data_IF_758767400252
#
_entry.id   IF_758767400252
#
_cell.length_a   1.000
_cell.length_b   1.000
_cell.length_c   1.000
_cell.angle_alpha   90.00
_cell.angle_beta   90.00
_cell.angle_gamma   90.00
#
_symmetry.space_group_name_H-M   'P 1'
#
loop_
_entity.id
_entity.type
_entity.pdbx_description
1 polymer ?
#
# COMPACT_ATOMS: atom_id res chain seq x y z
N UNK A 1 7.28 -39.81 -15.76
CA UNK A 1 7.01 -38.65 -15.71
C UNK A 1 7.02 -38.03 -16.32
N UNK A 2 5.42 -37.57 -16.30
CA UNK A 2 5.29 -36.01 -17.58
C UNK A 2 5.44 -34.97 -16.80
N UNK A 3 6.21 -34.64 -17.72
CA UNK A 3 7.04 -33.15 -17.23
C UNK A 3 5.74 -32.35 -17.25
N UNK A 4 5.26 -32.23 -16.24
CA UNK A 4 4.17 -30.67 -15.58
C UNK A 4 4.85 -29.99 -16.68
N UNK A 5 4.57 -29.15 -17.37
CA UNK A 5 5.23 -27.54 -18.05
C UNK A 5 5.43 -26.90 -16.61
N UNK A 6 7.06 -26.31 -17.05
CA UNK A 6 7.75 -25.93 -16.01
C UNK A 6 7.02 -24.66 -15.03
N UNK A 7 6.59 -24.87 -14.49
CA UNK A 7 5.75 -23.75 -13.41
C UNK A 7 6.72 -22.54 -12.63
N UNK A 8 6.05 -21.90 -13.01
CA UNK A 8 7.00 -20.40 -13.49
C UNK A 8 7.26 -20.30 -11.71
N UNK A 9 8.29 -19.82 -11.28
CA UNK A 9 8.64 -19.62 -10.30
C UNK A 9 8.81 -17.67 -9.43
N UNK A 10 8.05 -17.43 -8.71
CA UNK A 10 8.46 -16.26 -7.72
C UNK A 10 9.06 -16.44 -6.66
N UNK A 11 10.23 -15.08 -6.32
CA UNK A 11 10.48 -15.31 -5.03
C UNK A 11 10.29 -13.61 -4.44
N UNK A 12 9.48 -13.48 -3.60
CA UNK A 12 9.04 -12.32 -3.14
C UNK A 12 10.13 -12.19 -1.64
N UNK A 13 10.76 -11.15 -1.54
CA UNK A 13 11.65 -10.39 -1.12
C UNK A 13 10.47 -9.40 0.27
N UNK A 14 10.23 -9.52 1.54
CA UNK A 14 9.68 -8.50 2.49
C UNK A 14 11.20 -8.01 3.47
N UNK A 15 10.39 -6.98 4.07
CA UNK A 15 11.62 -6.45 5.51
C UNK A 15 11.37 -7.57 6.89
N UNK A 16 10.22 -8.31 7.01
CA UNK A 16 10.04 -9.34 7.96
C UNK A 16 9.31 -8.73 9.25
N UNK A 17 10.08 -7.94 10.05
CA UNK A 17 10.35 -7.22 11.21
C UNK A 17 9.97 -5.23 11.20
N UNK A 18 10.59 -5.20 10.31
CA UNK A 18 10.32 -3.71 10.49
C UNK A 18 9.19 -2.75 10.32
N UNK A 19 8.27 -3.35 8.96
CA UNK A 19 7.25 -2.65 9.12
C UNK A 19 6.08 -3.47 8.14
N UNK A 20 5.16 -3.64 9.01
CA UNK A 20 4.13 -4.79 8.73
C UNK A 20 3.35 -4.20 7.32
N UNK A 21 3.31 -3.64 7.20
CA UNK A 21 2.58 -2.79 5.74
C UNK A 21 3.39 -3.55 4.76
N UNK A 22 4.44 -3.48 4.50
CA UNK A 22 5.31 -4.23 3.51
C UNK A 22 4.99 -5.18 3.94
N UNK A 23 5.16 -6.13 4.32
CA UNK A 23 5.76 -7.29 4.74
C UNK A 23 3.90 -8.15 3.95
N UNK A 24 2.66 -7.32 4.65
CA UNK A 24 1.38 -7.84 4.14
C UNK A 24 1.53 -7.53 2.57
N UNK A 25 2.02 -6.32 1.72
CA UNK A 25 2.04 -6.83 0.49
C UNK A 25 2.61 -7.16 0.01
N UNK A 26 3.64 -7.93 0.52
CA UNK A 26 4.54 -9.30 0.32
C UNK A 26 3.70 -10.65 -0.12
N UNK A 27 2.78 -10.35 1.04
CA UNK A 27 1.87 -11.70 0.99
C UNK A 27 0.61 -11.65 0.03
N UNK A 28 0.01 -10.49 -0.35
CA UNK A 28 -0.77 -9.92 -1.17
C UNK A 28 -0.23 -10.47 -2.26
N UNK A 29 0.84 -9.61 -2.80
CA UNK A 29 1.67 -10.18 -3.88
C UNK A 29 1.43 -11.81 -4.40
N UNK A 30 2.13 -12.22 -3.37
CA UNK A 30 2.30 -13.33 -3.89
C UNK A 30 1.01 -14.60 -3.48
N UNK A 31 0.27 -13.85 -2.66
CA UNK A 31 -1.46 -14.73 -2.91
C UNK A 31 -1.90 -14.02 -4.38
N UNK A 32 -2.30 -12.94 -4.81
CA UNK A 32 -2.20 -12.73 -6.04
C UNK A 32 -1.69 -13.18 -7.65
N UNK A 33 -0.34 -13.90 -7.67
CA UNK A 33 0.46 -14.09 -8.33
C UNK A 33 0.43 -16.02 -8.36
N UNK A 34 -0.24 -16.33 -7.08
CA UNK A 34 -0.69 -18.55 -6.85
C UNK A 34 -2.17 -18.11 -7.53
N UNK A 35 -2.85 -17.18 -7.49
CA UNK A 35 -4.04 -17.38 -8.11
C UNK A 35 -4.33 -17.27 -9.72
N UNK A 36 -3.20 -16.67 -10.08
CA UNK A 36 -2.60 -16.98 -11.56
C UNK A 36 -1.55 -17.96 -12.23
N UNK A 37 -1.94 -18.99 -10.77
CA UNK A 37 -1.28 -20.52 -10.94
C UNK A 37 0.04 -20.50 -10.74
N UNK A 38 0.83 -19.47 -10.49
CA UNK A 38 2.13 -19.88 -10.08
C UNK A 38 2.80 -19.74 -8.89
N UNK A 39 3.99 -20.40 -8.89
CA UNK A 39 4.90 -20.76 -7.31
C UNK A 39 5.07 -19.34 -7.11
N UNK A 40 4.62 -19.10 -5.63
CA UNK A 40 5.01 -18.02 -5.23
C UNK A 40 5.27 -17.62 -4.27
N UNK A 41 6.21 -17.66 -3.32
CA UNK A 41 7.62 -17.84 -2.10
C UNK A 41 7.45 -16.86 -1.76
N UNK A 42 6.84 -16.09 -0.50
CA UNK A 42 7.41 -14.55 0.29
C UNK A 42 8.75 -15.45 1.41
N UNK A 43 9.78 -14.84 1.89
CA UNK A 43 10.77 -14.65 2.60
C UNK A 43 11.22 -13.45 3.20
N UNK A 44 12.06 -13.25 4.25
CA UNK A 44 13.27 -12.68 4.51
C UNK A 44 14.14 -12.40 3.26
N UNK A 45 15.14 -11.64 3.51
CA UNK A 45 16.28 -11.42 2.93
C UNK A 45 17.30 -12.67 3.45
N UNK A 46 17.43 -12.52 4.58
CA UNK A 46 18.41 -13.30 5.20
C UNK A 46 17.80 -14.46 5.39
N UNK A 47 16.58 -15.47 4.89
CA UNK A 47 16.15 -16.79 4.72
C UNK A 47 15.69 -17.10 3.63
N UNK A 48 16.29 -15.84 2.67
CA UNK A 48 16.36 -16.47 1.15
C UNK A 48 17.20 -17.31 0.25
N UNK A 49 16.36 -18.53 -0.24
CA UNK A 49 17.13 -19.25 -0.41
C UNK A 49 18.20 -19.47 -1.93
N UNK A 50 19.17 -19.51 -1.75
CA UNK A 50 20.10 -19.47 -3.55
C UNK A 50 19.20 -20.61 -4.70
N UNK A 51 17.76 -20.44 -5.20
CA UNK A 51 17.04 -20.97 -5.85
C UNK A 51 17.20 -19.85 -7.37
N UNK A 52 16.75 -20.35 -8.71
CA UNK A 52 16.65 -20.12 -9.91
C UNK A 52 14.88 -19.92 -9.80
N UNK A 53 15.01 -18.29 -10.29
CA UNK A 53 13.34 -18.06 -10.35
C UNK A 53 13.09 -16.95 -11.50
N UNK A 54 11.59 -17.31 -11.74
CA UNK A 54 11.71 -15.96 -12.70
C UNK A 54 11.72 -15.03 -12.83
N UNK A 55 11.25 -14.54 -11.39
CA UNK A 55 10.82 -13.27 -11.21
C UNK A 55 11.34 -12.95 -9.39
N UNK A 56 12.15 -12.52 -9.18
CA UNK A 56 12.13 -11.77 -8.11
C UNK A 56 11.66 -9.99 -7.43
N UNK A 57 10.79 -10.33 -6.52
CA UNK A 57 9.94 -8.90 -6.05
C UNK A 57 10.47 -8.88 -4.79
N UNK A 58 10.84 -7.56 -4.70
CA UNK A 58 11.80 -6.73 -3.67
C UNK A 58 10.39 -5.51 -3.11
N UNK A 59 9.85 -6.00 -1.81
CA UNK A 59 9.03 -5.16 -1.94
C UNK A 59 9.55 -3.76 -0.28
N UNK A 60 9.75 -2.94 -1.25
CA UNK A 60 10.56 -1.46 -0.31
C UNK A 60 12.18 -2.43 -0.30
N UNK A 61 12.90 -1.61 -1.10
CA UNK A 61 14.43 -2.13 -0.82
C UNK A 61 14.69 -2.05 0.03
N UNK A 62 14.62 -0.50 0.81
CA UNK A 62 15.42 0.20 1.23
C UNK A 62 14.62 -0.50 2.96
N UNK A 63 14.08 -1.16 3.21
CA UNK A 63 13.28 -1.90 4.32
C UNK A 63 13.76 -2.90 4.26
N UNK A 64 13.66 -3.89 3.46
CA UNK A 64 14.57 -5.46 3.17
C UNK A 64 15.98 -5.11 3.50
N UNK A 65 16.80 -4.31 3.54
CA UNK A 65 18.03 -3.92 3.40
C UNK A 65 18.12 -3.85 5.00
N UNK A 66 17.27 -3.02 5.50
CA UNK A 66 17.18 -2.90 6.94
C UNK A 66 17.23 -4.04 7.72
N UNK A 67 16.05 -4.72 7.18
CA UNK A 67 15.87 -5.93 8.18
C UNK A 67 16.45 -6.71 8.27
N UNK A 68 17.42 -6.87 7.17
CA UNK A 68 18.77 -7.81 7.16
C UNK A 68 20.08 -7.47 7.00
N UNK A 69 20.01 -6.32 8.16
CA UNK A 69 20.82 -5.64 9.22
C UNK A 69 22.02 -4.87 8.29
N UNK A 70 21.50 -4.34 7.24
CA UNK A 70 22.26 -3.22 6.59
C UNK A 70 22.48 -2.81 5.08
N UNK A 71 22.56 -2.17 4.41
CA UNK A 71 22.33 -1.57 3.37
C UNK A 71 23.38 -2.42 2.14
N UNK A 72 25.09 -2.12 2.66
CA UNK A 72 25.69 -2.66 1.87
C UNK A 72 26.12 -4.59 1.97
N UNK A 73 25.95 -4.56 3.00
CA UNK A 73 25.67 -6.39 2.91
C UNK A 73 24.33 -6.96 2.60
N UNK A 74 23.19 -6.30 2.77
CA UNK A 74 22.16 -6.46 2.08
C UNK A 74 22.52 -6.45 0.48
N UNK A 75 22.91 -5.29 -0.11
CA UNK A 75 23.11 -5.22 -1.53
C UNK A 75 23.78 -6.30 -2.24
N UNK A 76 24.45 -6.94 -1.25
CA UNK A 76 25.83 -7.86 -1.92
C UNK A 76 25.64 -9.28 -1.92
N UNK A 77 24.28 -9.58 -0.70
CA UNK A 77 23.12 -10.51 -0.53
C UNK A 77 22.27 -10.41 -2.36
N UNK A 78 21.77 -9.45 -2.18
CA UNK A 78 20.33 -9.13 -3.28
C UNK A 78 21.67 -9.39 -4.68
N UNK A 79 22.70 -8.55 -5.02
CA UNK A 79 23.22 -9.18 -5.99
C UNK A 79 23.90 -10.45 -6.34
N UNK A 80 23.32 -11.24 -5.42
CA UNK A 80 24.14 -12.57 -5.86
C UNK A 80 22.53 -13.78 -5.93
N UNK A 81 21.15 -13.22 -5.54
CA UNK A 81 20.31 -13.71 -5.18
C UNK A 81 19.05 -13.27 -7.09
N UNK A 82 19.83 -11.79 -7.81
CA UNK A 82 19.61 -11.33 -8.69
C UNK A 82 20.25 -11.89 -9.69
N UNK A 83 21.48 -12.56 -9.71
CA UNK A 83 22.37 -13.36 -11.17
C UNK A 83 21.24 -14.73 -11.21
N UNK A 84 20.01 -15.24 -10.09
CA UNK A 84 19.55 -16.44 -10.52
C UNK A 84 18.23 -16.18 -10.61
N UNK A 85 17.84 -14.46 -10.70
CA UNK A 85 16.45 -14.02 -11.14
C UNK A 85 16.41 -14.05 -12.65
N UNK A 86 15.43 -13.81 -13.51
CA UNK A 86 15.55 -13.73 -14.95
C UNK A 86 15.07 -12.28 -14.92
N UNK A 87 14.22 -11.97 -14.19
CA UNK A 87 13.75 -10.46 -13.92
C UNK A 87 13.56 -9.54 -12.37
N UNK A 88 14.28 -8.34 -12.12
CA UNK A 88 14.36 -8.37 -10.99
C UNK A 88 13.24 -6.88 -10.64
N UNK A 89 12.22 -6.89 -9.95
CA UNK A 89 11.34 -5.78 -9.45
C UNK A 89 11.07 -5.02 -8.21
N UNK A 90 11.21 -4.34 -8.11
CA UNK A 90 10.99 -3.46 -6.52
C UNK A 90 9.64 -2.90 -6.83
N UNK A 91 8.93 -3.06 -5.80
CA UNK A 91 7.60 -2.68 -5.36
C UNK A 91 7.91 -1.97 -4.30
N UNK A 92 7.10 -0.48 -4.72
CA UNK A 92 6.90 0.65 -3.75
C UNK A 92 5.50 1.13 -3.45
N UNK A 93 4.99 1.96 -2.21
CA UNK A 93 4.05 2.57 -2.17
C UNK A 93 4.34 3.82 -1.56
N UNK A 94 4.99 4.51 -2.17
CA UNK A 94 5.56 6.06 -1.97
C UNK A 94 5.37 7.37 -2.66
N UNK A 95 5.40 8.18 -2.44
CA UNK A 95 5.54 9.10 -2.88
C UNK A 95 6.61 9.61 -3.75
N UNK A 96 6.24 10.16 -5.04
CA UNK A 96 7.87 9.78 -5.72
C UNK A 96 8.58 11.32 -5.59
N UNK A 97 7.93 12.09 -4.57
CA UNK A 97 8.44 13.34 -4.74
C UNK A 97 9.37 13.82 -3.33
N UNK A 98 9.29 12.23 -2.31
CA UNK A 98 9.73 12.34 -1.69
C UNK A 98 11.01 11.99 -1.22
N UNK A 99 12.37 12.12 -0.31
CA UNK A 99 13.64 11.98 0.03
C UNK A 99 13.35 10.66 -0.41
N UNK A 100 12.52 9.59 0.50
CA UNK A 100 12.74 8.30 1.03
C UNK A 100 12.33 7.32 -0.79
N UNK A 101 11.50 8.37 -1.49
CA UNK A 101 11.63 7.26 -2.88
C UNK A 101 12.91 7.78 -3.69
N UNK A 102 13.28 9.03 -3.56
CA UNK A 102 14.89 9.29 -4.13
C UNK A 102 16.04 8.18 -3.74
N UNK A 103 15.58 7.60 -2.42
CA UNK A 103 16.88 6.80 -1.78
C UNK A 103 16.48 5.31 -2.11
N UNK A 104 15.44 4.75 -2.53
CA UNK A 104 14.94 3.60 -3.24
C UNK A 104 15.22 4.02 -4.31
N UNK A 105 14.91 4.18 -5.39
CA UNK A 105 15.87 4.56 -6.74
C UNK A 105 17.02 4.78 -6.66
N UNK A 106 17.95 5.28 -6.36
CA UNK A 106 19.38 5.20 -6.32
C UNK A 106 20.12 3.68 -5.91
N UNK A 107 19.21 3.15 -4.54
CA UNK A 107 19.36 1.65 -4.43
C UNK A 107 18.95 1.25 -5.46
N UNK A 108 17.92 1.13 -6.31
CA UNK A 108 17.52 0.49 -7.35
C UNK A 108 18.08 0.50 -8.27
N UNK A 109 19.07 1.85 -8.78
CA UNK A 109 20.17 1.30 -9.82
C UNK A 109 21.29 0.78 -9.47
N UNK A 110 21.82 0.89 -8.10
CA UNK A 110 23.01 0.02 -7.64
C UNK A 110 22.69 -1.27 -7.54
N UNK A 111 21.40 -1.39 -7.76
CA UNK A 111 21.05 -2.98 -7.76
C UNK A 111 20.68 -3.82 -9.11
N UNK A 112 20.52 -2.66 -10.17
CA UNK A 112 20.03 -2.84 -11.67
C UNK A 112 18.94 -3.26 -12.09
N UNK A 113 18.01 -3.09 -11.44
CA UNK A 113 16.42 -3.55 -11.10
C UNK A 113 15.96 -3.82 -13.18
N UNK A 114 14.74 -4.43 -13.13
CA UNK A 114 14.60 -4.53 -14.40
C UNK A 114 13.05 -3.69 -14.42
N UNK A 115 12.44 -3.36 -13.70
CA UNK A 115 11.20 -2.59 -13.49
C UNK A 115 11.29 -1.91 -12.05
N UNK A 116 11.08 -0.88 -11.28
CA UNK A 116 10.04 -0.04 -10.18
C UNK A 116 8.65 -0.52 -10.88
N UNK A 117 7.73 -1.14 -9.65
CA UNK A 117 6.14 -1.36 -9.91
C UNK A 117 6.00 0.17 -8.69
N UNK A 118 4.87 0.73 -9.08
CA UNK A 118 4.51 1.43 -7.96
C UNK A 118 2.80 1.18 -7.71
N UNK A 119 2.51 0.74 -6.55
CA UNK A 119 1.66 -0.05 -6.19
C UNK A 119 0.58 1.02 -5.64
N UNK A 120 -0.34 2.08 -6.81
CA UNK A 120 -1.26 3.49 -6.09
C UNK A 120 -2.17 3.08 -6.85
N UNK A 121 -3.17 4.06 -6.44
CA UNK A 121 -4.40 4.49 -7.39
C UNK A 121 -4.34 4.97 -8.68
N UNK A 122 -3.35 5.71 -8.87
CA UNK A 122 -2.95 6.75 -9.78
C UNK A 122 -1.35 6.94 -9.78
N UNK A 123 -1.38 7.38 -11.45
CA UNK A 123 0.15 7.17 -11.76
C UNK A 123 1.02 8.53 -11.25
N UNK A 124 2.28 8.21 -10.94
CA UNK A 124 3.54 9.56 -10.42
C UNK A 124 3.99 9.46 -11.40
N UNK A 125 3.56 9.42 -13.08
CA UNK A 125 4.77 9.14 -14.25
C UNK A 125 5.36 10.64 -14.40
N UNK A 126 4.01 11.94 -14.61
CA UNK A 126 4.11 13.20 -14.54
C UNK A 126 4.96 13.87 -13.61
N UNK A 127 5.32 13.22 -12.39
CA UNK A 127 6.14 13.85 -11.40
C UNK A 127 7.53 13.62 -11.20
N UNK A 128 7.95 12.53 -12.54
CA UNK A 128 9.39 11.91 -12.45
C UNK A 128 9.68 12.26 -13.56
N UNK A 129 11.72 12.60 -13.31
CA UNK A 129 12.58 12.84 -14.63
C UNK A 129 12.37 11.65 -15.31
N UNK A 130 12.64 11.78 -16.84
CA UNK A 130 12.33 11.43 -17.69
C UNK A 130 13.01 9.86 -17.85
N UNK A 131 14.71 9.68 -17.21
CA UNK A 131 15.59 8.88 -17.10
C UNK A 131 14.65 7.89 -16.24
N UNK A 132 14.04 7.96 -15.37
CA UNK A 132 13.21 6.83 -14.51
C UNK A 132 12.07 6.94 -14.61
N UNK A 133 11.29 7.39 -15.74
CA UNK A 133 9.88 6.97 -16.10
C UNK A 133 10.01 6.00 -16.95
N UNK A 134 11.53 5.38 -17.41
CA UNK A 134 11.24 4.14 -18.50
C UNK A 134 11.40 3.07 -17.69
N UNK A 135 11.77 3.20 -16.17
CA UNK A 135 11.94 2.15 -15.13
C UNK A 135 10.79 2.19 -14.82
N UNK A 136 9.58 2.90 -14.36
CA UNK A 136 8.37 2.95 -13.63
C UNK A 136 7.61 2.55 -14.16
N UNK A 137 6.58 1.93 -12.97
CA UNK A 137 5.47 1.06 -14.21
C UNK A 137 4.53 1.22 -13.00
N UNK A 138 3.52 2.02 -13.47
CA UNK A 138 2.51 2.17 -12.21
C UNK A 138 1.11 1.19 -12.05
N UNK A 139 1.24 0.35 -11.09
CA UNK A 139 0.26 -0.68 -10.98
C UNK A 139 -0.90 -0.29 -9.70
N UNK A 140 -1.89 -0.70 -10.27
CA UNK A 140 -2.93 -0.47 -9.66
C UNK A 140 -3.43 -0.93 -8.36
N UNK A 141 -3.39 -0.45 -7.20
CA UNK A 141 -3.82 -1.50 -6.05
C UNK A 141 -4.70 -1.99 -5.47
N UNK A 142 -5.20 -2.94 -6.65
CA UNK A 142 -6.65 -3.70 -6.44
C UNK A 142 -6.67 -4.66 -5.66
N UNK A 143 -7.95 -5.16 -5.48
CA UNK A 143 -8.06 -6.10 -4.29
C UNK A 143 -8.26 -7.64 -5.21
N UNK A 144 -7.38 -8.37 -4.44
CA UNK A 144 -7.21 -9.81 -5.06
C UNK A 144 -8.56 -10.62 -4.54
N UNK A 145 -8.75 -11.87 -5.48
CA UNK A 145 -9.88 -12.42 -5.48
C UNK A 145 -10.39 -12.94 -4.01
N UNK A 146 -9.39 -12.39 -3.23
CA UNK A 146 -10.21 -13.20 -1.49
C UNK A 146 -10.76 -12.24 -0.91
N UNK A 147 -9.82 -10.86 -1.46
CA UNK A 147 -10.07 -8.94 -0.61
C UNK A 147 -11.36 -9.50 -1.10
N UNK A 148 -11.81 -9.27 -2.76
CA UNK A 148 -13.31 -9.13 -3.22
C UNK A 148 -14.03 -9.74 -2.86
N UNK A 149 -14.01 -11.30 -2.43
CA UNK A 149 -14.79 -12.30 -1.19
C UNK A 149 -15.21 -11.30 -0.41
N UNK A 150 -14.09 -10.89 0.73
CA UNK A 150 -14.08 -10.83 1.68
C UNK A 150 -14.86 -9.16 1.91
N UNK A 151 -14.67 -8.42 0.98
CA UNK A 151 -15.57 -7.21 0.70
C UNK A 151 -17.05 -7.59 0.88
N UNK A 152 -17.21 -8.23 0.03
CA UNK A 152 -18.70 -8.89 -0.01
C UNK A 152 -19.71 -9.15 1.08
N UNK A 153 -18.68 -10.14 1.57
CA UNK A 153 -19.12 -10.68 3.51
C UNK A 153 -19.87 -9.65 4.27
N UNK A 154 -18.58 -8.76 4.26
CA UNK A 154 -18.41 -7.23 4.91
C UNK A 154 -19.65 -6.40 4.55
N UNK A 155 -19.69 -6.48 3.41
CA UNK A 155 -21.39 -5.64 2.94
C UNK A 155 -22.51 -6.06 3.38
N UNK A 156 -22.02 -7.46 3.42
CA UNK A 156 -23.83 -8.15 3.85
C UNK A 156 -23.97 -7.90 5.37
N UNK A 157 -22.84 -7.77 6.21
CA UNK A 157 -23.57 -8.14 7.57
C UNK A 157 -23.31 -6.11 8.31
N UNK A 158 -24.52 -5.94 8.81
CA UNK A 158 -24.92 -4.97 9.74
C UNK A 158 -23.67 -4.87 11.21
N UNK A 159 -22.77 -4.43 11.25
CA UNK A 159 -22.24 -4.56 12.24
C UNK A 159 -22.85 -3.04 13.24
N UNK A 160 -22.38 -3.14 14.33
CA UNK A 160 -22.56 -1.57 15.00
C UNK A 160 -21.19 -1.11 15.06
N UNK A 161 -21.41 0.08 14.71
CA UNK A 161 -19.63 1.17 14.74
C UNK A 161 -19.81 1.73 15.35
N UNK A 162 -19.15 2.06 17.10
CA UNK A 162 -19.82 2.70 17.88
C UNK A 162 -18.45 3.88 17.63
N UNK A 163 -17.43 3.80 17.10
CA UNK A 163 -15.87 4.71 16.89
C UNK A 163 -16.75 5.98 15.93
N UNK A 164 -17.24 6.88 16.01
CA UNK A 164 -17.54 7.64 14.88
C UNK A 164 -16.65 7.95 13.75
N UNK A 165 -15.52 8.42 14.36
CA UNK A 165 -14.73 8.70 13.14
C UNK A 165 -12.86 8.00 13.87
N UNK A 166 -12.36 7.81 13.43
CA UNK A 166 -10.68 7.64 13.96
C UNK A 166 -9.65 8.24 13.27
N UNK A 167 -8.61 9.01 13.55
CA UNK A 167 -7.50 9.76 13.19
C UNK A 167 -6.40 9.24 13.26
N UNK A 168 -5.51 8.90 12.53
CA UNK A 168 -3.98 8.00 12.92
C UNK A 168 -3.07 8.77 11.94
N UNK A 169 -2.49 9.36 12.67
CA UNK A 169 -0.67 9.97 11.47
C UNK A 169 0.02 10.38 12.79
N UNK A 170 1.09 10.71 12.49
CA UNK A 170 1.92 11.23 13.14
C UNK A 170 1.93 12.92 13.55
N UNK A 171 2.45 12.89 15.16
CA UNK A 171 2.37 14.34 15.61
C UNK A 171 2.73 15.37 14.96
N UNK A 172 1.59 16.29 14.83
CA UNK A 172 2.48 17.70 13.81
C UNK A 172 0.95 18.64 14.02
N UNK A 173 1.94 19.66 14.28
CA UNK A 173 0.71 20.64 14.55
C UNK A 173 -0.35 21.26 13.90
N UNK A 174 -0.65 20.33 12.27
CA UNK A 174 -1.73 20.82 11.74
C UNK A 174 -2.48 19.31 11.79
N UNK A 175 -2.16 18.34 12.17
CA UNK A 175 -2.98 17.31 12.33
C UNK A 175 -3.74 17.35 13.51
N UNK A 176 -3.17 17.98 14.43
CA UNK A 176 -3.22 18.33 16.33
C UNK A 176 -4.63 19.31 16.07
N UNK A 177 -4.43 20.63 15.26
CA UNK A 177 -5.64 21.09 14.60
C UNK A 177 -6.81 20.55 14.15
N UNK A 178 -6.65 19.49 13.49
CA UNK A 178 -7.65 18.70 12.65
C UNK A 178 -8.02 17.96 13.45
N UNK A 179 -7.77 17.39 14.37
CA UNK A 179 -8.21 16.48 15.55
C UNK A 179 -9.04 17.35 16.35
N UNK A 180 -8.55 18.48 16.78
CA UNK A 180 -9.13 19.61 17.87
C UNK A 180 -10.70 20.13 16.74
N UNK A 181 -10.11 20.37 15.82
CA UNK A 181 -11.97 20.58 14.87
C UNK A 181 -12.76 19.59 14.55
N UNK A 182 -12.10 17.69 14.68
CA UNK A 182 -13.18 16.96 14.41
C UNK A 182 -13.72 16.72 16.11
N UNK A 183 -13.53 16.85 16.69
CA UNK A 183 -13.81 16.86 18.33
C UNK A 183 -15.02 17.57 18.15
N UNK A 184 -14.59 19.19 18.15
CA UNK A 184 -15.26 20.40 18.56
C UNK A 184 -16.30 20.28 17.59
N UNK A 185 -16.04 19.76 16.24
CA UNK A 185 -17.40 20.00 15.33
C UNK A 185 -18.16 18.75 14.55
N UNK A 186 -17.61 17.50 15.13
CA UNK A 186 -17.99 16.56 14.04
C UNK A 186 -18.72 15.47 15.49
N UNK A 187 -17.46 14.97 16.10
CA UNK A 187 -18.22 14.11 17.57
C UNK A 187 -16.96 13.87 18.53
N UNK A 188 -17.29 14.16 19.69
CA UNK A 188 -16.03 14.58 20.99
C UNK A 188 -15.32 12.80 20.90
N UNK A 189 -16.26 11.60 20.95
CA UNK A 189 -15.91 10.25 20.90
C UNK A 189 -15.38 9.62 19.49
N UNK A 190 -14.46 10.62 18.92
CA UNK A 190 -13.30 9.78 18.22
C UNK A 190 -12.58 9.11 18.72
N UNK A 191 -11.66 8.22 17.92
CA UNK A 191 -10.20 7.91 18.35
C UNK A 191 -9.44 8.79 17.56
N UNK A 192 -8.36 8.81 18.44
CA UNK A 192 -6.87 9.66 17.89
C UNK A 192 -5.83 8.93 17.96
N UNK A 193 -4.85 8.63 17.09
CA UNK A 193 -3.83 7.79 17.15
C UNK A 193 -2.96 9.17 17.07
N UNK A 194 -1.79 9.44 17.72
CA UNK A 194 -0.99 10.52 17.27
C UNK A 194 0.61 10.59 17.78
N UNK A 195 1.62 9.42 17.71
CA UNK A 195 2.42 9.00 18.40
C UNK A 195 3.68 10.26 17.53
N UNK A 196 4.09 10.63 18.53
CA UNK A 196 5.73 11.54 17.98
C UNK A 196 6.61 10.66 16.85
N UNK A 197 7.02 10.70 15.68
CA UNK A 197 7.94 9.98 14.78
C UNK A 197 8.96 9.47 15.47
N UNK A 198 9.19 7.84 15.67
CA UNK A 198 9.86 7.46 16.47
C UNK A 198 10.67 6.27 15.53
N UNK A 199 11.98 5.24 14.86
CA UNK A 199 11.99 4.50 14.30
C UNK A 199 10.84 3.26 14.73
N UNK A 200 10.33 2.68 13.71
CA UNK A 200 9.37 1.61 14.04
C UNK A 200 10.10 0.62 14.35
N UNK A 201 10.02 -0.14 15.81
CA UNK A 201 10.48 -1.29 16.18
C UNK A 201 9.72 -2.57 16.37
N UNK A 202 9.81 -3.31 16.97
CA UNK A 202 8.92 -4.76 17.46
C UNK A 202 8.18 -4.85 18.83
N UNK A 203 8.86 -3.47 19.57
CA UNK A 203 9.11 -2.95 20.58
C UNK A 203 8.19 -1.92 20.85
N UNK A 204 7.95 -1.49 19.81
CA UNK A 204 7.59 -0.04 19.90
C UNK A 204 6.16 0.35 20.28
N UNK A 205 5.80 1.10 20.54
CA UNK A 205 3.80 1.67 20.98
C UNK A 205 3.72 2.04 20.00
N UNK A 206 3.90 1.47 18.51
CA UNK A 206 2.92 1.53 17.87
C UNK A 206 1.62 0.25 16.99
N UNK A 207 0.42 1.18 16.61
CA UNK A 207 -0.34 0.44 16.37
C UNK A 207 0.12 -0.83 15.27
N UNK A 208 0.19 -1.85 15.41
CA UNK A 208 -0.01 -3.13 14.77
C UNK A 208 -1.08 -3.21 13.65
N UNK A 209 -1.04 -3.73 12.60
CA UNK A 209 -1.66 -3.93 11.59
C UNK A 209 -3.03 -4.77 12.25
N UNK A 210 -3.15 -5.95 13.12
CA UNK A 210 -4.21 -6.59 13.77
C UNK A 210 -4.81 -5.26 14.63
N UNK A 211 -4.02 -4.75 15.75
CA UNK A 211 -4.36 -3.36 16.25
C UNK A 211 -5.31 -2.19 15.46
N UNK A 212 -5.11 -2.02 14.29
CA UNK A 212 -5.66 -1.05 13.05
C UNK A 212 -6.74 -1.98 12.51
N UNK A 213 -6.78 -2.92 12.46
CA UNK A 213 -8.05 -3.41 11.83
C UNK A 213 -9.22 -3.68 12.80
N UNK A 214 -8.83 -4.01 14.03
CA UNK A 214 -9.57 -3.61 15.01
C UNK A 214 -10.40 -2.72 15.44
N UNK A 215 -9.79 -1.62 15.23
CA UNK A 215 -10.06 -0.55 15.41
C UNK A 215 -11.08 0.25 14.33
N UNK A 216 -10.47 -0.31 13.03
CA UNK A 216 -11.46 0.23 11.86
C UNK A 216 -12.95 -0.59 11.74
N UNK A 217 -12.78 -2.01 12.45
CA UNK A 217 -14.16 -2.37 12.19
C UNK A 217 -15.47 -2.10 12.99
N UNK A 218 -14.72 -1.29 14.23
CA UNK A 218 -15.46 -0.58 15.03
C UNK A 218 -15.61 0.88 14.39
N UNK A 219 -14.94 1.76 13.94
CA UNK A 219 -15.07 2.90 13.14
C UNK A 219 -15.87 3.15 11.99
N UNK A 220 -16.92 3.91 11.67
CA UNK A 220 -17.53 4.72 10.79
C UNK A 220 -16.40 4.99 9.63
N UNK A 221 -15.79 6.53 9.93
CA UNK A 221 -15.02 7.39 9.25
C UNK A 221 -13.11 7.16 9.53
N UNK A 222 -12.62 6.23 8.73
CA UNK A 222 -10.96 6.58 8.87
C UNK A 222 -10.49 7.76 7.80
N UNK A 223 -10.18 8.66 9.16
CA UNK A 223 -9.83 10.10 8.58
C UNK A 223 -8.16 10.21 8.44
N UNK A 224 -7.43 10.83 7.88
CA UNK A 224 -6.50 11.27 7.80
C UNK A 224 -5.85 11.91 6.68
N UNK A 225 -4.77 12.92 6.99
CA UNK A 225 -3.99 13.40 5.83
C UNK A 225 -2.66 13.07 5.84
N UNK A 226 -1.74 13.70 4.78
CA UNK A 226 -0.93 13.24 4.39
C UNK A 226 0.46 13.82 5.03
N UNK A 227 1.67 12.92 5.55
CA UNK A 227 2.33 13.12 6.05
C UNK A 227 3.22 14.05 5.60
N UNK A 228 3.40 14.43 4.30
CA UNK A 228 4.34 15.38 3.46
C UNK A 228 3.49 16.30 2.96
N UNK A 229 4.57 17.48 2.46
CA UNK A 229 3.19 18.56 1.67
C UNK A 229 2.97 18.25 0.51
N UNK A 230 3.72 16.83 -0.48
CA UNK A 230 3.29 16.81 -1.37
C UNK A 230 1.95 16.10 -1.31
N UNK A 231 0.56 15.97 -2.70
CA UNK A 231 -0.56 15.19 -2.46
C UNK A 231 0.34 14.07 -3.37
N UNK A 232 -0.32 12.74 -2.18
CA UNK A 232 -0.04 11.55 -2.50
C UNK A 232 -1.07 10.22 -1.54
N UNK A 233 -1.74 9.91 -2.60
CA UNK A 233 -2.87 8.97 -1.97
C UNK A 233 -2.37 7.35 -1.67
N UNK A 234 -2.65 7.11 -0.03
CA UNK A 234 -1.94 6.23 0.22
C UNK A 234 -3.03 5.22 0.03
N UNK A 235 -3.17 4.17 -1.07
CA UNK A 235 -4.24 3.07 -1.63
C UNK A 235 -4.12 2.43 0.10
N UNK A 236 -2.85 1.74 0.26
CA UNK A 236 -3.76 0.65 1.35
C UNK A 236 -4.28 1.18 2.41
N UNK A 237 -4.43 2.55 2.77
CA UNK A 237 -4.99 3.02 4.09
C UNK A 237 -6.60 3.09 3.55
N UNK A 238 -6.96 3.05 1.99
CA UNK A 238 -8.40 2.98 1.58
C UNK A 238 -8.71 0.62 1.78
N UNK A 239 -7.79 0.37 1.34
CA UNK A 239 -7.61 -1.17 1.08
C UNK A 239 -8.14 -1.35 2.47
N UNK A 240 -7.60 -0.92 3.96
CA UNK A 240 -7.71 -1.80 5.37
C UNK A 240 -9.23 -1.20 5.64
N UNK A 241 -9.32 -0.05 5.50
CA UNK A 241 -11.07 0.61 5.53
C UNK A 241 -12.02 0.14 5.26
N UNK A 242 -11.56 -0.70 3.64
CA UNK A 242 -12.50 -1.58 2.99
C UNK A 242 -12.72 -2.49 3.62
N UNK A 243 -11.39 -3.33 3.97
CA UNK A 243 -11.45 -4.67 4.30
C UNK A 243 -11.61 -4.70 5.73
N UNK A 244 -12.34 -3.60 6.52
CA UNK A 244 -12.57 -3.24 8.08
C UNK A 244 -14.33 -2.98 8.25
N UNK A 245 -14.50 -2.57 6.67
CA UNK A 245 -15.80 -1.95 6.29
C UNK A 245 -15.83 -0.22 6.61
N UNK A 246 -14.94 0.17 6.85
CA UNK A 246 -14.71 1.59 7.64
C UNK A 246 -15.11 2.54 6.15
N UNK A 247 -15.26 3.79 6.15
CA UNK A 247 -15.01 4.30 4.76
C UNK A 247 -13.37 5.65 4.92
N UNK A 248 -12.92 5.06 4.07
CA UNK A 248 -11.74 5.89 4.56
C UNK A 248 -12.06 7.30 3.82
N UNK A 249 -11.40 8.12 4.33
CA UNK A 249 -11.63 9.87 4.19
C UNK A 249 -10.27 10.47 4.09
N UNK A 250 -9.55 11.06 2.73
CA UNK A 250 -8.16 11.49 3.18
C UNK A 250 -8.35 12.89 2.92
N UNK A 251 -7.61 13.76 3.38
CA UNK A 251 -8.25 15.06 4.00
C UNK A 251 -7.03 15.94 3.30
N UNK A 252 -7.03 16.99 2.25
CA UNK A 252 -6.44 17.54 1.76
C UNK A 252 -6.13 19.22 2.08
N UNK A 253 -4.94 19.95 2.15
CA UNK A 253 -4.97 21.20 2.50
C UNK A 253 -5.29 21.93 1.50
N UNK A 254 -5.37 21.80 0.40
CA UNK A 254 -5.48 23.03 -0.49
C UNK A 254 -4.40 23.12 -1.04
N UNK A 255 -3.21 23.35 -0.99
CA UNK A 255 -2.04 23.02 -1.68
C UNK A 255 -1.94 22.57 -3.37
N UNK A 256 -2.24 21.45 -3.46
CA UNK A 256 -2.39 20.60 -4.76
C UNK A 256 -3.76 20.08 -4.77
N UNK A 257 -4.49 20.27 -5.99
CA UNK A 257 -5.66 20.00 -6.09
C UNK A 257 -5.30 18.78 -6.69
N UNK A 258 -6.53 17.41 -6.10
CA UNK A 258 -6.47 16.48 -7.00
C UNK A 258 -7.29 16.24 -8.32
N UNK A 259 -6.58 15.11 -9.34
CA UNK A 259 -7.30 15.62 -10.86
C UNK A 259 -8.77 15.31 -10.75
N UNK A 260 -9.59 15.21 -11.32
CA UNK A 260 -10.95 14.69 -11.49
C UNK A 260 -10.90 12.86 -12.10
N UNK A 261 -9.98 12.38 -12.56
CA UNK A 261 -9.78 11.41 -12.94
C UNK A 261 -9.47 10.38 -11.73
N UNK A 262 -8.92 10.78 -10.15
CA UNK A 262 -8.58 9.84 -9.25
C UNK A 262 -9.42 9.15 -8.68
N UNK A 263 -9.39 7.72 -8.43
CA UNK A 263 -10.46 6.76 -8.00
C UNK A 263 -10.68 7.48 -6.85
N UNK A 264 -12.37 7.35 -6.09
CA UNK A 264 -12.67 7.67 -5.08
C UNK A 264 -12.30 9.04 -4.41
N UNK A 265 -12.43 10.21 -5.54
CA UNK A 265 -11.69 11.57 -5.43
C UNK A 265 -12.97 12.07 -4.26
N UNK A 266 -14.42 11.59 -4.23
CA UNK A 266 -15.04 12.09 -3.59
C UNK A 266 -15.02 11.27 -2.23
N UNK A 267 -13.92 10.89 -1.81
CA UNK A 267 -13.43 10.32 -0.41
C UNK A 267 -12.43 11.34 0.26
N UNK A 268 -11.93 12.27 -1.12
CA UNK A 268 -11.05 13.12 -0.69
C UNK A 268 -11.27 14.75 -0.74
N UNK A 269 -11.76 14.62 0.79
CA UNK A 269 -12.31 16.17 0.71
C UNK A 269 -11.46 16.96 0.90
N UNK A 270 -11.74 18.69 0.52
CA UNK A 270 -10.56 20.14 1.09
C UNK A 270 -10.72 19.61 2.56
N UNK A 271 -10.08 20.27 3.30
CA UNK A 271 -10.10 20.28 5.07
C UNK A 271 -11.15 21.23 5.35
N UNK A 272 -11.45 22.70 4.16
CA UNK A 272 -12.65 23.28 4.66
C UNK A 272 -14.44 22.91 4.46
N UNK A 273 -14.00 21.74 3.54
CA UNK A 273 -15.24 20.65 3.55
C UNK A 273 -15.64 19.61 4.01
N UNK A 274 -14.87 19.44 4.65
CA UNK A 274 -14.89 18.09 5.76
C UNK A 274 -15.89 17.93 6.97
N UNK A 275 -15.74 18.85 7.58
CA UNK A 275 -17.01 18.63 8.66
C UNK A 275 -18.40 18.57 8.00
N UNK A 276 -18.88 19.67 7.09
CA UNK A 276 -20.25 19.87 6.24
C UNK A 276 -20.61 18.69 5.37
N UNK A 277 -19.59 18.06 4.82
CA UNK A 277 -19.63 16.70 4.13
C UNK A 277 -20.41 15.83 5.15
N UNK A 278 -19.13 15.39 6.18
CA UNK A 278 -19.44 14.62 6.89
C UNK A 278 -20.66 14.05 8.14
N UNK A 279 -21.54 15.62 8.49
CA UNK A 279 -22.61 15.89 8.69
C UNK A 279 -23.65 15.49 8.27
N UNK A 280 -23.50 15.70 6.53
CA UNK A 280 -24.55 15.73 5.29
C UNK A 280 -24.49 14.26 5.00
N UNK A 281 -23.63 13.38 5.09
CA UNK A 281 -23.02 11.88 4.74
C UNK A 281 -23.79 10.96 5.38
N UNK A 282 -24.67 10.12 4.79
CA UNK A 282 -24.88 8.99 4.59
C UNK A 282 -23.94 8.00 5.29
N UNK A 283 -23.83 7.41 6.35
CA UNK A 283 -22.59 6.08 6.31
C UNK A 283 -22.53 5.13 5.67
N UNK A 284 -23.37 4.52 5.22
CA UNK A 284 -24.23 3.08 4.75
C UNK A 284 -24.11 3.61 3.15
N UNK A 285 -24.80 4.64 2.90
CA UNK A 285 -24.57 4.85 1.35
C UNK A 285 -23.15 5.02 1.14
N UNK A 286 -22.40 5.91 1.44
CA UNK A 286 -20.80 6.13 1.49
C UNK A 286 -19.93 4.41 1.36
N UNK A 287 -20.01 3.83 2.33
CA UNK A 287 -19.90 2.45 2.47
C UNK A 287 -20.17 1.66 1.49
N UNK A 288 -21.28 1.73 1.44
CA UNK A 288 -21.83 0.77 -0.19
C UNK A 288 -21.12 1.02 -1.32
N UNK A 289 -21.31 2.66 -1.77
CA UNK A 289 -20.91 3.57 -3.03
C UNK A 289 -19.48 3.19 -2.94
N UNK A 290 -18.70 3.21 -1.54
CA UNK A 290 -16.81 2.72 -1.87
C UNK A 290 -16.40 1.21 -2.54
N UNK A 291 -17.37 0.58 -1.46
CA UNK A 291 -17.05 -1.07 -1.92
C UNK A 291 -17.62 -1.20 -3.59
N UNK A 292 -18.69 -0.56 -3.75
CA UNK A 292 -19.28 -1.16 -5.28
C UNK A 292 -18.10 -0.52 -6.13
N UNK A 293 -17.61 0.36 -5.63
CA UNK A 293 -16.43 1.39 -7.16
C UNK A 293 -15.20 0.53 -7.12
N UNK A 294 -14.95 -0.09 -5.52
CA UNK A 294 -13.60 -0.33 -5.72
C UNK A 294 -13.49 -1.91 -6.07
N UNK A 295 -14.75 -2.63 -6.39
CA UNK A 295 -14.92 -3.94 -6.53
C UNK A 295 -14.99 -3.58 -8.31
N UNK A 296 -14.91 -2.63 -9.04
CA UNK A 296 -15.37 -2.51 -10.36
C UNK A 296 -13.50 -2.05 -10.86
N UNK A 297 -12.66 -1.61 -10.35
CA UNK A 297 -11.75 -1.55 -10.35
C UNK A 297 -10.44 -3.04 -11.30
N UNK A 298 -9.82 -2.74 -11.33
CA UNK A 298 -8.37 -3.85 -11.85
C UNK A 298 -8.46 -4.50 -10.53
N UNK A 299 -8.35 -5.89 -10.66
CA UNK A 299 -8.10 -6.78 -9.47
C UNK A 299 -6.32 -6.65 -9.46
N UNK A 300 -5.85 -6.93 -8.27
CA UNK A 300 -4.08 -7.16 -8.24
C UNK A 300 -3.17 -8.25 -9.02
N UNK A 301 -4.25 -9.32 -9.31
CA UNK A 301 -4.20 -10.33 -10.26
C UNK A 301 -4.02 -10.04 -11.58
N UNK A 302 -5.06 -9.13 -12.03
CA UNK A 302 -5.25 -8.57 -12.88
C UNK A 302 -3.84 -7.63 -14.00
N UNK A 303 -3.42 -6.52 -12.85
CA UNK A 303 -2.22 -5.69 -13.36
C UNK A 303 -0.85 -6.74 -13.00
N UNK A 304 -0.72 -7.46 -12.11
CA UNK A 304 0.22 -8.48 -11.86
C UNK A 304 0.27 -9.46 -13.44
N UNK A 305 -0.65 -9.78 -13.91
CA UNK A 305 -0.83 -10.39 -14.96
C UNK A 305 -0.09 -10.17 -16.33
N UNK A 306 -0.39 -9.02 -16.43
CA UNK A 306 0.57 -7.51 -17.53
C UNK A 306 1.85 -7.96 -17.36
N UNK A 307 2.62 -7.63 -16.01
CA UNK A 307 3.79 -7.86 -15.99
C UNK A 307 4.20 -8.87 -15.42
N UNK A 308 3.80 -9.88 -15.37
CA UNK A 308 4.37 -11.55 -15.80
C UNK A 308 4.62 -11.44 -17.19
N UNK A 309 3.30 -11.22 -18.05
CA UNK A 309 3.37 -11.80 -19.26
C UNK A 309 4.42 -10.73 -20.09
N UNK A 310 4.76 -9.66 -19.66
CA UNK A 310 5.87 -8.68 -20.60
C UNK A 310 6.42 -9.94 -20.43
N UNK A 311 7.32 -9.85 -19.76
CA UNK A 311 8.75 -10.63 -18.94
C UNK A 311 9.00 -11.90 -20.12
N UNK A 312 7.66 -12.51 -20.79
CA UNK A 312 7.75 -13.73 -21.18
C UNK A 312 8.04 -13.02 -22.79
N UNK A 313 7.03 -12.23 -23.32
CA UNK A 313 7.20 -11.62 -24.76
C UNK A 313 8.50 -11.20 -25.20
N UNK A 314 9.43 -10.95 -24.13
CA UNK A 314 10.90 -10.27 -24.42
C UNK A 314 11.79 -11.23 -24.46
N UNK A 315 11.42 -12.65 -24.63
CA UNK A 315 12.65 -13.68 -24.83
C UNK A 315 12.23 -14.37 -26.30
#
# INVERSE_FOLDING_TARGET
MINRPDQRHAVILVSGSVNYYYDAIGYRLAQALRNLGLTANVSTLKDAVDQDCDWLFVINLHEVLVGFGGEVSGLARLRQLRKRANAVYVVLLECVQTQWFQHNLDLCNALGIDALLDLGFHTQVADLPPAVQRLYRPVFNGLTAQEQQQTRVILNHQHVRPIPWTFIGHQEIRRVRMVETLISQLAPDGLVYLPTIAPVSAESAHITGSQLQTILEKTRWYIWNAHHPHFYVESERFRNALLAGAVPIKVWDGSTSPTDDLPFIYLMPNEAALIDRLRRADFEEFRQRFADDYLKCSSLESEFAKIVGESVATR
#
